data_IF_760617405247
#
_entry.id   IF_760617405247
#
_cell.length_a   1.000
_cell.length_b   1.000
_cell.length_c   1.000
_cell.angle_alpha   90.00
_cell.angle_beta   90.00
_cell.angle_gamma   90.00
#
_symmetry.space_group_name_H-M   'P 1'
#
loop_
_entity.id
_entity.type
_entity.pdbx_description
1 polymer ?
#
# COMPACT_ATOMS: atom_id res chain seq x y z
N UNK A 1 -3.32 -10.57 17.14
CA UNK A 1 -3.77 -10.01 16.09
C UNK A 1 -4.80 -10.78 15.36
N UNK A 2 -6.24 -10.81 16.17
CA UNK A 2 -7.29 -11.38 15.45
C UNK A 2 -7.95 -10.72 15.04
N UNK A 3 -9.23 -10.95 14.46
CA UNK A 3 -10.29 -10.34 13.62
C UNK A 3 -11.27 -9.88 14.69
N UNK A 4 -11.10 -9.11 15.70
CA UNK A 4 -11.57 -8.59 16.78
C UNK A 4 -13.19 -8.06 16.29
N UNK A 5 -13.70 -8.76 15.38
CA UNK A 5 -15.38 -8.77 15.58
C UNK A 5 -15.84 -7.21 14.57
N UNK A 6 -14.35 -6.53 13.97
CA UNK A 6 -14.72 -5.62 13.22
C UNK A 6 -15.17 -5.73 11.48
N UNK A 7 -16.03 -4.59 11.30
CA UNK A 7 -16.81 -4.99 10.31
C UNK A 7 -15.66 -5.34 9.08
N UNK A 8 -16.21 -6.15 8.17
CA UNK A 8 -15.41 -5.31 6.44
C UNK A 8 -15.29 -4.38 5.89
N UNK A 9 -14.35 -3.90 5.85
CA UNK A 9 -14.21 -2.50 4.42
C UNK A 9 -14.35 -2.67 3.46
N UNK A 10 -14.84 -2.56 2.44
CA UNK A 10 -14.74 -2.53 1.27
C UNK A 10 -15.38 -0.68 0.53
N UNK A 11 -14.32 0.18 -0.23
CA UNK A 11 -14.54 1.02 -0.64
C UNK A 11 -14.63 1.21 -2.21
N UNK A 12 -14.41 -0.34 -3.01
CA UNK A 12 -14.39 -0.49 -4.56
C UNK A 12 -15.66 0.18 -5.16
N UNK A 13 -17.22 0.03 -4.54
CA UNK A 13 -17.85 0.57 -5.00
C UNK A 13 -18.00 2.11 -5.33
N UNK A 14 -17.19 2.86 -4.50
CA UNK A 14 -16.64 4.05 -4.77
C UNK A 14 -15.97 4.61 -5.29
N UNK A 15 -15.00 4.18 -6.15
CA UNK A 15 -13.90 4.37 -7.42
C UNK A 15 -13.58 3.08 -8.18
N UNK A 16 -13.38 3.57 -9.36
CA UNK A 16 -12.82 3.46 -10.74
C UNK A 16 -11.82 2.69 -10.84
N UNK A 17 -11.68 1.31 -10.72
CA UNK A 17 -10.80 0.96 -11.31
C UNK A 17 -9.22 1.66 -12.87
N UNK A 18 -8.68 1.63 -12.76
CA UNK A 18 -7.81 1.99 -14.10
C UNK A 18 -6.49 1.53 -14.21
N UNK A 19 -5.61 0.84 -15.21
CA UNK A 19 -4.38 0.46 -14.83
C UNK A 19 -3.62 1.64 -15.61
N UNK A 20 -2.56 1.67 -14.87
CA UNK A 20 -0.87 2.85 -15.65
C UNK A 20 -1.30 2.19 -16.84
N UNK A 21 -0.80 3.85 -17.49
CA UNK A 21 -0.50 3.77 -18.77
C UNK A 21 0.92 3.69 -19.44
N UNK A 22 1.58 3.87 -18.51
CA UNK A 22 2.88 4.17 -18.66
C UNK A 22 4.25 2.96 -18.02
N UNK A 23 5.55 2.86 -17.45
CA UNK A 23 6.34 1.96 -16.85
C UNK A 23 6.00 2.60 -15.23
N UNK A 24 6.26 3.95 -15.41
CA UNK A 24 6.47 5.02 -14.21
C UNK A 24 5.02 5.47 -13.62
N UNK A 25 4.07 5.60 -13.85
CA UNK A 25 2.92 6.29 -13.75
C UNK A 25 1.78 5.85 -12.87
N UNK A 26 2.87 4.53 -11.95
CA UNK A 26 1.87 3.59 -10.75
C UNK A 26 1.37 4.71 -9.54
N UNK A 27 2.10 5.45 -9.03
CA UNK A 27 1.95 6.61 -8.31
C UNK A 27 0.83 7.59 -8.46
N UNK A 28 1.03 8.24 -9.57
CA UNK A 28 0.31 9.14 -10.50
C UNK A 28 -1.30 8.38 -10.47
N UNK A 29 -1.32 7.23 -11.25
CA UNK A 29 -2.29 5.85 -11.20
C UNK A 29 -3.10 5.92 -9.82
N UNK A 30 -2.51 5.57 -8.93
CA UNK A 30 -3.30 5.01 -7.59
C UNK A 30 -3.88 7.16 -7.08
N UNK A 31 -2.96 7.69 -7.41
CA UNK A 31 -4.17 9.28 -7.33
C UNK A 31 -4.90 9.37 -7.31
N UNK A 32 -5.30 9.10 -9.07
CA UNK A 32 -5.98 9.27 -9.70
C UNK A 32 -7.69 8.66 -9.42
N UNK A 33 -7.09 7.23 -8.73
CA UNK A 33 -8.32 6.86 -8.50
C UNK A 33 -8.87 6.57 -7.47
N UNK A 34 -8.20 7.55 -6.74
CA UNK A 34 -8.75 8.11 -5.16
C UNK A 34 -9.35 9.63 -4.53
N UNK A 35 -9.44 10.09 -5.60
CA UNK A 35 -10.03 11.44 -6.17
C UNK A 35 -11.13 11.18 -5.88
N UNK A 36 -11.91 10.53 -6.29
CA UNK A 36 -13.58 10.16 -6.56
C UNK A 36 -13.55 10.20 -4.41
N UNK A 37 -13.01 9.78 -3.99
CA UNK A 37 -12.71 9.94 -2.19
C UNK A 37 -12.25 11.28 -1.63
N UNK A 38 -12.02 12.42 -2.51
CA UNK A 38 -11.72 13.71 -2.26
C UNK A 38 -10.11 13.52 -1.35
N UNK A 39 -9.31 12.62 -1.57
CA UNK A 39 -8.19 12.25 -1.00
C UNK A 39 -6.84 11.83 -2.00
N UNK A 40 -5.90 12.54 -1.59
CA UNK A 40 -4.79 11.66 -2.51
C UNK A 40 -3.82 11.73 -1.38
N UNK A 41 -2.77 10.68 -1.69
CA UNK A 41 -1.39 10.12 -1.09
C UNK A 41 -0.42 11.22 -0.94
N UNK A 42 -0.04 11.75 0.35
CA UNK A 42 1.09 12.66 0.77
C UNK A 42 2.35 12.05 -0.43
N UNK A 43 3.41 13.02 -0.57
CA UNK A 43 4.59 12.57 -1.49
C UNK A 43 5.78 12.25 -0.12
N UNK A 44 6.74 11.59 -0.56
CA UNK A 44 7.93 11.64 -0.03
C UNK A 44 8.32 12.77 0.99
N UNK A 45 8.60 11.89 2.13
CA UNK A 45 8.90 12.86 3.45
C UNK A 45 10.14 12.50 3.43
N UNK A 46 11.02 11.51 3.39
CA UNK A 46 12.36 11.51 3.79
C UNK A 46 13.27 11.62 2.71
N UNK A 47 14.71 12.31 2.89
CA UNK A 47 15.55 12.78 2.01
C UNK A 47 15.70 12.03 0.74
N UNK A 48 15.49 10.58 1.27
CA UNK A 48 16.05 9.22 -0.04
C UNK A 48 14.52 8.83 -0.72
N UNK A 49 13.63 9.72 -1.03
CA UNK A 49 12.14 9.71 -1.17
C UNK A 49 10.91 8.82 -0.32
N UNK A 50 11.61 8.18 0.74
CA UNK A 50 11.20 7.52 2.18
C UNK A 50 9.56 8.13 2.34
N UNK A 51 8.92 7.20 2.84
CA UNK A 51 7.90 7.46 3.37
C UNK A 51 7.82 8.11 4.75
N UNK A 52 7.01 8.57 4.99
CA UNK A 52 6.71 9.04 6.98
C UNK A 52 6.64 7.50 7.50
N UNK A 53 5.63 6.54 7.05
CA UNK A 53 5.54 5.26 7.47
C UNK A 53 6.65 4.29 6.54
N UNK A 54 7.99 4.33 6.48
CA UNK A 54 9.00 3.71 5.68
C UNK A 54 8.91 1.90 6.78
N UNK A 55 8.00 1.15 6.15
CA UNK A 55 8.05 -0.08 7.20
C UNK A 55 9.28 -1.07 6.61
N UNK A 56 9.95 -0.28 5.61
CA UNK A 56 11.57 -1.91 5.91
C UNK A 56 12.16 -0.74 4.36
N UNK A 57 13.26 -1.02 4.48
CA UNK A 57 14.27 -0.83 3.34
C UNK A 57 15.03 -2.04 3.27
N UNK A 58 16.19 -2.21 1.89
CA UNK A 58 17.17 -3.03 1.44
C UNK A 58 18.06 -3.01 2.67
N UNK A 59 18.68 -4.26 2.79
CA UNK A 59 19.66 -3.71 3.66
C UNK A 59 21.25 -3.22 2.25
N UNK A 60 22.39 -3.11 2.79
CA UNK A 60 23.52 -2.15 2.06
C UNK A 60 23.72 -3.35 1.21
N UNK A 61 23.70 -4.52 0.75
CA UNK A 61 24.31 -5.89 -0.09
C UNK A 61 23.14 -5.68 -1.05
N UNK A 62 21.65 -5.12 -0.95
CA UNK A 62 20.66 -5.69 -1.63
C UNK A 62 20.47 -7.57 -1.54
N UNK A 63 20.04 -7.87 -0.77
CA UNK A 63 20.12 -9.35 -0.13
C UNK A 63 18.98 -9.42 0.79
N UNK A 64 18.14 -8.82 1.39
CA UNK A 64 17.25 -8.83 2.09
C UNK A 64 16.80 -7.38 2.26
N UNK A 65 15.32 -7.47 3.08
CA UNK A 65 14.90 -6.80 3.55
C UNK A 65 14.84 -6.20 5.39
N UNK A 66 15.27 -5.29 5.54
CA UNK A 66 15.52 -4.80 6.92
C UNK A 66 14.53 -4.12 7.67
N UNK A 67 13.27 -4.66 8.20
CA UNK A 67 12.18 -4.31 8.26
C UNK A 67 12.19 -3.43 9.82
N UNK A 68 11.46 -2.57 9.95
CA UNK A 68 11.09 -0.88 11.17
C UNK A 68 9.98 -1.16 11.52
N UNK A 69 9.95 -2.00 12.82
CA UNK A 69 8.79 -2.86 13.50
C UNK A 69 7.93 -1.50 13.80
N UNK A 70 8.15 -0.41 14.19
CA UNK A 70 7.54 0.62 14.98
C UNK A 70 7.04 1.01 13.83
N UNK A 71 7.50 1.75 12.44
CA UNK A 71 6.67 2.64 11.45
C UNK A 71 5.91 1.46 11.12
N UNK A 72 5.88 0.09 10.68
CA UNK A 72 4.92 -0.74 10.62
C UNK A 72 3.83 -0.97 11.26
N UNK A 73 4.07 -1.19 12.70
CA UNK A 73 2.69 -1.08 13.62
C UNK A 73 1.78 0.26 13.31
N UNK A 74 2.78 1.62 13.72
CA UNK A 74 1.65 2.24 13.28
C UNK A 74 1.29 3.13 11.80
N UNK A 75 2.06 2.16 10.88
CA UNK A 75 1.69 2.04 9.52
C UNK A 75 0.08 1.78 9.43
N UNK A 76 -0.01 0.39 10.20
CA UNK A 76 -1.26 -0.57 10.11
C UNK A 76 -2.25 -0.18 10.47
N UNK A 77 -2.13 0.81 11.71
CA UNK A 77 -2.86 1.36 12.65
C UNK A 77 -3.19 2.84 12.08
N UNK A 78 -2.82 3.22 10.91
CA UNK A 78 -2.72 4.48 10.14
C UNK A 78 -3.70 3.68 8.89
N UNK A 79 -3.80 2.39 8.52
CA UNK A 79 -4.46 1.86 7.03
C UNK A 79 -5.48 1.59 8.10
N UNK A 80 -6.28 0.60 8.80
CA UNK A 80 -7.30 0.90 9.44
C UNK A 80 -8.36 2.03 9.99
N UNK A 81 -7.49 2.91 10.69
CA UNK A 81 -8.20 4.23 10.88
C UNK A 81 -8.63 4.82 9.64
N UNK A 82 -7.71 4.88 8.40
CA UNK A 82 -8.25 5.28 7.22
C UNK A 82 -9.09 4.96 6.23
N UNK A 83 -9.42 3.21 6.01
CA UNK A 83 -10.18 2.40 5.68
C UNK A 83 -11.46 2.71 6.76
N UNK A 84 -11.58 3.12 8.08
CA UNK A 84 -12.53 3.20 8.51
C UNK A 84 -13.38 4.57 8.55
N UNK A 85 -12.96 5.66 8.14
CA UNK A 85 -12.75 6.62 7.42
C UNK A 85 -13.13 6.92 6.44
N UNK A 86 -13.47 5.87 5.49
CA UNK A 86 -13.61 5.90 4.24
C UNK A 86 -12.52 6.13 3.23
N UNK A 87 -11.61 6.11 3.91
CA UNK A 87 -10.63 6.65 2.63
C UNK A 87 -9.18 5.52 2.02
N UNK A 88 -8.88 4.88 0.89
CA UNK A 88 -8.61 3.85 0.60
C UNK A 88 -6.69 4.63 0.87
N UNK A 89 -5.53 3.86 0.53
CA UNK A 89 -4.57 4.06 1.26
C UNK A 89 -3.36 3.50 0.09
N UNK A 90 -2.08 4.31 -0.43
CA UNK A 90 -1.58 4.16 -1.37
C UNK A 90 -0.14 3.33 -0.68
N UNK A 91 -0.01 2.68 -0.86
CA UNK A 91 1.02 1.56 -0.59
C UNK A 91 2.32 1.59 -1.37
N UNK A 92 3.17 1.34 -0.91
CA UNK A 92 4.62 1.02 -2.15
C UNK A 92 5.02 -0.51 -1.76
N UNK A 93 5.23 -1.13 -2.21
CA UNK A 93 5.86 -2.83 -1.98
C UNK A 93 7.41 -2.34 -3.06
N UNK A 94 7.66 -3.74 -2.46
CA UNK A 94 9.03 -4.28 -3.43
C UNK A 94 8.70 -5.66 -3.69
N UNK A 95 8.93 -5.73 -4.63
CA UNK A 95 8.56 -6.99 -5.59
C UNK A 95 10.15 -7.92 -5.94
N UNK A 96 10.99 -7.00 -6.15
CA UNK A 96 12.21 -7.91 -6.08
C UNK A 96 13.59 -6.75 -5.59
N UNK A 97 14.89 -7.59 -5.09
CA UNK A 97 16.45 -6.60 -4.38
C UNK A 97 16.31 -6.63 -5.55
N UNK A 98 17.04 -5.41 -4.91
CA UNK A 98 18.61 -4.80 -6.07
C UNK A 98 17.26 -4.17 -7.43
N UNK A 99 16.16 -3.83 -7.30
CA UNK A 99 15.33 -3.76 -8.22
C UNK A 99 14.88 -2.13 -8.70
N UNK A 100 15.36 -1.22 -8.02
CA UNK A 100 15.31 0.09 -7.43
C UNK A 100 14.54 0.83 -8.69
N UNK A 101 13.23 1.71 -9.18
CA UNK A 101 13.16 2.67 -10.06
C UNK A 101 12.60 3.68 -8.76
N UNK A 102 12.00 3.96 -7.63
CA UNK A 102 11.23 4.56 -7.23
C UNK A 102 11.55 5.82 -5.84
N UNK A 103 12.94 5.13 -5.44
CA UNK A 103 13.50 5.50 -4.39
C UNK A 103 14.71 5.49 -4.48
N UNK A 104 15.93 6.05 -3.98
CA UNK A 104 17.42 6.15 -3.80
C UNK A 104 18.15 4.96 -3.39
N UNK A 105 16.72 4.29 -2.13
CA UNK A 105 16.76 3.41 -1.22
C UNK A 105 16.90 2.05 -2.08
N UNK A 106 16.25 2.13 -3.48
CA UNK A 106 16.17 0.77 -4.05
C UNK A 106 15.11 0.19 -4.13
N UNK A 107 14.03 0.39 -2.47
CA UNK A 107 13.57 -0.53 -1.98
C UNK A 107 11.92 -0.67 -2.61
N UNK A 108 11.63 0.59 -2.70
CA UNK A 108 9.85 0.61 -3.57
C UNK A 108 10.04 0.43 -5.22
N UNK A 109 9.42 -0.34 -5.66
CA UNK A 109 9.74 -0.42 -7.02
C UNK A 109 8.37 -0.72 -7.76
N UNK A 110 7.30 -0.51 -6.82
CA UNK A 110 6.01 -0.51 -7.08
C UNK A 110 4.67 0.19 -6.29
N UNK A 111 3.91 0.77 -6.93
CA UNK A 111 2.53 1.53 -5.83
C UNK A 111 1.46 1.24 -5.90
N UNK A 112 0.78 0.54 -4.95
CA UNK A 112 -0.30 -0.08 -5.22
C UNK A 112 -1.57 0.61 -4.72
N UNK A 113 -3.11 0.46 -4.13
CA UNK A 113 -3.91 0.80 -3.57
C UNK A 113 -4.64 -0.23 -2.28
N UNK A 114 -4.44 0.00 -1.24
CA UNK A 114 -5.68 -0.46 -0.28
C UNK A 114 -6.36 -0.14 -0.15
N UNK A 115 -7.95 -1.06 -1.00
CA UNK A 115 -8.82 -0.17 -1.08
C UNK A 115 -9.85 -0.83 0.28
N UNK A 116 -9.59 -1.77 1.12
CA UNK A 116 -10.57 -2.65 1.99
C UNK A 116 -9.77 -3.49 2.77
N UNK A 117 -10.84 -4.15 4.09
CA UNK A 117 -10.10 -5.02 4.86
C UNK A 117 -11.25 -5.59 4.95
N UNK A 118 -10.71 -7.19 5.59
CA UNK A 118 -11.57 -8.41 5.61
C UNK A 118 -10.86 -9.44 6.35
N UNK A 119 -11.80 -10.39 7.13
CA UNK A 119 -11.38 -11.20 8.01
C UNK A 119 -11.93 -12.83 6.95
N UNK A 120 -10.14 -13.25 6.41
CA UNK A 120 -10.47 -14.87 6.29
C UNK A 120 -9.86 -15.96 6.80
N UNK A 121 -10.45 -16.87 7.53
CA UNK A 121 -10.07 -18.03 7.94
C UNK A 121 -9.02 -17.27 9.46
N UNK A 122 -9.51 -16.30 10.23
CA UNK A 122 -9.44 -15.88 11.10
C UNK A 122 -8.25 -14.59 11.31
N UNK A 123 -7.89 -14.70 9.66
CA UNK A 123 -6.67 -13.75 9.53
C UNK A 123 -7.21 -12.47 9.04
N UNK A 124 -6.60 -11.22 10.07
CA UNK A 124 -6.49 -10.56 8.71
C UNK A 124 -5.88 -9.66 7.84
N UNK A 125 -7.09 -9.53 6.42
CA UNK A 125 -6.21 -9.26 4.96
C UNK A 125 -6.98 -7.73 4.23
N UNK A 126 -6.01 -6.94 3.77
CA UNK A 126 -6.08 -6.16 3.78
C UNK A 126 -6.28 -6.23 1.54
N UNK A 127 -7.31 -5.82 1.37
CA UNK A 127 -7.45 -5.92 -0.42
C UNK A 127 -6.86 -4.82 -1.10
N UNK A 128 -5.68 -5.33 -2.31
CA UNK A 128 -5.59 -3.89 -2.61
C UNK A 128 -5.90 -4.28 -4.47
N UNK A 129 -6.03 -2.99 -5.12
CA UNK A 129 -5.33 -2.80 -6.41
C UNK A 129 -4.55 -2.35 -6.67
N UNK A 130 -4.04 -3.59 -8.04
CA UNK A 130 -2.39 -3.27 -8.51
C UNK A 130 -2.69 -2.75 -9.84
N UNK A 131 -2.35 -1.33 -9.80
CA UNK A 131 -2.71 -0.49 -11.11
C UNK A 131 -1.70 -0.92 -12.51
N UNK A 132 -0.11 -1.92 -12.53
CA UNK A 132 0.44 -2.36 -12.93
C UNK A 132 0.00 -3.35 -14.11
N UNK A 133 -1.56 -3.82 -13.62
CA UNK A 133 -2.02 -4.67 -14.71
C UNK A 133 -3.34 -4.35 -14.87
N UNK A 134 -4.10 -4.73 -15.97
CA UNK A 134 -5.03 -4.84 -16.57
C UNK A 134 -6.48 -5.50 -15.97
N UNK A 135 -5.54 -6.07 -14.91
CA UNK A 135 -6.52 -7.04 -14.13
C UNK A 135 -6.57 -6.66 -12.50
N UNK A 136 -5.69 -5.33 -12.23
CA UNK A 136 -5.28 -5.08 -10.70
C UNK A 136 -6.56 -4.93 -9.86
N UNK A 137 -7.52 -4.98 -10.49
CA UNK A 137 -8.66 -5.29 -9.67
C UNK A 137 -9.28 -6.68 -9.40
N UNK A 138 -8.05 -7.70 -8.62
CA UNK A 138 -8.49 -9.20 -8.83
C UNK A 138 -9.49 -9.25 -7.67
N UNK A 139 -10.02 -10.25 -7.19
CA UNK A 139 -10.38 -10.69 -5.77
C UNK A 139 -9.39 -11.03 -4.82
N UNK A 140 -8.63 -11.51 -5.24
CA UNK A 140 -7.62 -12.66 -5.21
C UNK A 140 -6.54 -11.60 -4.35
N UNK A 141 -6.20 -10.35 -5.25
CA UNK A 141 -5.04 -9.29 -4.36
C UNK A 141 -5.48 -9.08 -3.06
N UNK A 142 -4.55 -9.62 -2.13
CA UNK A 142 -4.71 -9.51 -0.95
C UNK A 142 -3.78 -9.65 -0.37
N UNK A 143 -2.81 -8.67 0.61
CA UNK A 143 -1.83 -8.76 1.78
C UNK A 143 -2.83 -9.41 3.12
N UNK A 144 -1.59 -10.35 3.67
CA UNK A 144 -1.87 -11.07 5.03
C UNK A 144 -1.34 -9.93 5.89
N UNK A 145 -1.64 -9.21 6.96
CA UNK A 145 -1.18 -8.97 8.46
C UNK A 145 -0.44 -9.85 8.65
N UNK A 146 0.75 -9.78 8.66
CA UNK A 146 2.27 -10.23 9.54
C UNK A 146 2.39 -10.24 10.45
N UNK A 147 2.97 -10.39 11.50
CA UNK A 147 3.66 -9.59 13.14
C UNK A 147 4.14 -8.78 12.63
N UNK A 148 5.48 -8.37 11.22
CA UNK A 148 6.11 -7.29 11.38
C UNK A 148 5.98 -6.65 9.39
N UNK A 149 5.23 -7.64 9.05
CA UNK A 149 5.08 -7.29 7.80
C UNK A 149 3.81 -7.42 6.77
N UNK A 150 3.10 -6.30 5.86
CA UNK A 150 2.24 -6.89 4.89
C UNK A 150 2.56 -7.74 4.02
N UNK A 151 1.88 -8.38 3.42
CA UNK A 151 3.00 -9.67 2.49
C UNK A 151 1.85 -10.21 1.45
N UNK A 152 2.16 -10.51 0.68
CA UNK A 152 1.31 -11.42 -0.15
C UNK A 152 1.99 -12.23 -1.25
N UNK A 153 1.76 -13.43 -1.69
CA UNK A 153 2.52 -14.37 -2.76
C UNK A 153 1.63 -14.65 -3.92
N UNK A 154 0.38 -13.92 -4.10
CA UNK A 154 -0.31 -13.61 -5.13
C UNK A 154 -0.56 -12.26 -5.89
N UNK A 155 0.37 -12.50 -6.66
CA UNK A 155 0.37 -11.20 -7.71
C UNK A 155 0.27 -12.12 -8.96
N UNK A 156 -0.06 -11.25 -10.34
CA UNK A 156 -0.81 -11.75 -11.50
C UNK A 156 0.35 -12.72 -12.01
N UNK A 157 2.06 -12.18 -11.58
CA UNK A 157 2.90 -12.66 -12.49
C UNK A 157 3.17 -13.74 -11.28
N UNK A 158 3.17 -15.26 -11.70
CA UNK A 158 3.60 -16.39 -10.39
C UNK A 158 5.33 -16.08 -10.07
N UNK A 159 5.75 -15.77 -9.20
CA UNK A 159 6.95 -15.52 -8.60
C UNK A 159 7.47 -13.72 -8.47
N UNK A 160 6.67 -13.13 -7.95
CA UNK A 160 6.17 -11.95 -7.68
C UNK A 160 5.53 -11.55 -6.34
N UNK A 161 5.85 -12.04 -4.97
CA UNK A 161 5.80 -12.07 -3.83
C UNK A 161 5.77 -9.94 -3.26
N UNK A 162 4.98 -9.34 -2.99
CA UNK A 162 4.81 -8.54 -2.80
C UNK A 162 5.47 -8.45 -1.03
N UNK A 163 6.47 -7.15 -0.74
CA UNK A 163 6.24 -6.78 0.72
C UNK A 163 6.01 -5.19 0.68
N UNK A 164 4.91 -5.12 1.25
CA UNK A 164 4.83 -3.83 1.60
C UNK A 164 5.55 -3.10 2.51
N UNK A 165 6.45 -1.85 2.05
CA UNK A 165 7.68 -1.27 2.48
C UNK A 165 7.70 0.29 2.27
N UNK A 166 6.20 0.82 1.89
CA UNK A 166 5.74 2.18 2.26
C UNK A 166 4.08 2.35 2.75
N UNK A 167 3.96 3.45 3.65
CA UNK A 167 2.55 3.71 3.61
C UNK A 167 2.35 4.84 3.54
N UNK A 168 1.74 5.51 2.81
CA UNK A 168 1.58 7.04 2.43
C UNK A 168 0.41 7.40 3.33
N UNK A 169 0.31 8.42 4.05
CA UNK A 169 -0.71 8.97 4.39
C UNK A 169 -1.51 9.98 3.37
N UNK A 170 -2.71 10.08 3.78
CA UNK A 170 -3.77 10.86 2.61
C UNK A 170 -3.73 12.00 3.48
N UNK A 171 -3.86 13.38 2.08
CA UNK A 171 -3.61 14.66 1.71
C UNK A 171 -5.24 14.97 1.90
N UNK A 172 -6.45 15.95 2.52
CA UNK A 172 -7.50 16.07 2.01
C UNK A 172 -7.51 17.02 0.80
N UNK A 173 -8.17 16.59 -0.32
CA UNK A 173 -8.43 17.81 -1.57
C UNK A 173 -8.86 18.99 -1.26
N UNK A 174 -9.71 19.41 -0.54
CA UNK A 174 -10.13 20.54 -0.55
C UNK A 174 -9.58 21.36 0.34
N UNK A 175 -8.98 21.04 1.46
CA UNK A 175 -8.52 21.48 2.51
C UNK A 175 -6.39 21.82 2.23
N UNK A 176 -6.25 20.65 1.58
CA UNK A 176 -4.76 20.48 1.46
C UNK A 176 -4.03 20.25 2.80
N UNK A 177 -5.05 19.30 3.75
CA UNK A 177 -4.09 19.15 4.83
C UNK A 177 -4.13 17.91 5.06
N UNK A 178 -2.92 17.51 5.68
CA UNK A 178 -3.01 15.75 6.11
C UNK A 178 -4.25 15.22 7.14
N UNK A 179 -4.50 14.17 6.78
CA UNK A 179 -5.37 13.15 7.50
C UNK A 179 -4.53 12.67 8.40
N UNK A 180 -4.36 12.41 9.92
CA UNK A 180 -3.92 12.48 10.80
C UNK A 180 -5.07 11.43 11.68
N UNK A 181 -4.35 10.84 12.65
CA UNK A 181 -5.47 9.75 13.39
C UNK A 181 -4.67 9.36 14.74
#
# INVERSE_FOLDING_TARGET
MGCDGKPEIDLRSKMTFSPQRGATDCNIRCRIIMEPLSVHAENPTGADNTSYYQTAIENSSHTQLVLNQTNFENGVKYIDKSLEAGHPVLVGVNHALNFGYNEQTNTTDHYVIIVGKLCENGEVKYRFWDVGTRKGASEDYKFTLMKDKLFTDRTRKSGHDYTVTQIRRNINNSTGRLITF
#
